data_IF_648711320399
#
_entry.id   IF_648711320399
#
_cell.length_a   1.000
_cell.length_b   1.000
_cell.length_c   1.000
_cell.angle_alpha   90.00
_cell.angle_beta   90.00
_cell.angle_gamma   90.00
#
_symmetry.space_group_name_H-M   'P 1'
#
loop_
_entity.id
_entity.type
_entity.pdbx_description
1 polymer ?
#
# COMPACT_ATOMS: atom_id res chain seq x y z
N UNK A 1 -46.09 -8.97 -17.82
CA UNK A 1 -46.09 -10.49 -18.42
C UNK A 1 -45.51 -9.86 -19.28
N UNK A 2 -44.16 -10.56 -19.56
CA UNK A 2 -43.85 -9.98 -21.23
C UNK A 2 -42.89 -11.72 -22.16
N UNK A 3 -43.66 -12.19 -22.37
CA UNK A 3 -43.36 -13.54 -22.97
C UNK A 3 -42.41 -12.99 -24.84
N UNK A 4 -41.06 -13.02 -24.80
CA UNK A 4 -40.34 -13.01 -26.27
C UNK A 4 -38.95 -14.35 -26.02
N UNK A 5 -39.50 -15.58 -26.91
CA UNK A 5 -38.61 -16.33 -27.19
C UNK A 5 -37.41 -15.90 -27.96
N UNK A 6 -36.36 -16.20 -27.95
CA UNK A 6 -35.43 -16.58 -28.78
C UNK A 6 -34.59 -17.25 -28.85
N UNK A 7 -34.68 -18.50 -29.50
CA UNK A 7 -33.72 -19.44 -30.35
C UNK A 7 -32.79 -19.74 -29.12
N UNK A 8 -32.64 -20.95 -29.02
CA UNK A 8 -31.29 -22.22 -29.24
C UNK A 8 -30.73 -22.08 -30.71
N UNK A 9 -29.23 -22.12 -30.64
CA UNK A 9 -28.58 -22.35 -31.79
C UNK A 9 -27.43 -22.98 -31.23
N UNK A 10 -27.37 -24.15 -31.85
CA UNK A 10 -26.15 -25.31 -31.38
C UNK A 10 -25.13 -24.68 -32.20
N UNK A 11 -23.78 -24.20 -31.57
CA UNK A 11 -23.06 -24.54 -32.67
C UNK A 11 -21.90 -25.66 -31.57
N UNK A 12 -21.56 -27.02 -31.97
CA UNK A 12 -20.63 -28.30 -32.02
C UNK A 12 -19.63 -27.49 -32.91
N UNK A 13 -18.22 -26.81 -31.99
CA UNK A 13 -17.07 -26.44 -32.36
C UNK A 13 -16.47 -27.34 -31.55
N UNK A 14 -15.74 -27.80 -32.75
CA UNK A 14 -14.22 -29.60 -32.14
C UNK A 14 -13.60 -29.04 -31.39
N UNK A 15 -12.84 -29.83 -30.66
CA UNK A 15 -11.83 -30.16 -29.89
C UNK A 15 -10.86 -29.80 -30.76
N UNK A 16 -10.12 -28.83 -31.21
CA UNK A 16 -8.99 -28.57 -32.23
C UNK A 16 -7.64 -28.44 -30.83
N UNK A 17 -7.24 -29.41 -31.16
CA UNK A 17 -6.16 -29.28 -29.77
C UNK A 17 -5.14 -28.32 -30.44
N UNK A 18 -5.04 -27.46 -29.52
CA UNK A 18 -3.49 -26.64 -29.61
C UNK A 18 -2.86 -27.50 -28.17
N UNK A 19 -2.15 -27.92 -28.73
CA UNK A 19 -0.62 -28.56 -28.22
C UNK A 19 0.23 -26.92 -27.38
N UNK A 20 0.60 -27.34 -26.15
CA UNK A 20 1.59 -26.66 -25.58
C UNK A 20 1.15 -24.73 -25.66
N UNK A 21 0.17 -24.93 -24.60
CA UNK A 21 0.20 -23.48 -23.49
C UNK A 21 0.80 -24.50 -22.24
N UNK A 22 1.83 -24.61 -22.24
CA UNK A 22 2.32 -24.76 -20.87
C UNK A 22 2.45 -23.20 -20.01
N UNK A 23 0.70 -22.81 -20.03
CA UNK A 23 0.73 -22.41 -18.64
C UNK A 23 1.46 -23.12 -16.87
N UNK A 24 2.74 -22.87 -17.35
CA UNK A 24 3.58 -23.08 -16.15
C UNK A 24 2.56 -22.19 -15.29
N UNK A 25 1.77 -22.66 -14.98
CA UNK A 25 0.86 -21.54 -13.75
C UNK A 25 2.29 -21.13 -12.91
N UNK A 26 2.93 -19.56 -13.06
CA UNK A 26 3.96 -18.91 -12.40
C UNK A 26 3.81 -19.66 -11.13
N UNK A 27 4.69 -20.05 -10.52
CA UNK A 27 4.96 -20.93 -9.36
C UNK A 27 4.43 -20.12 -7.97
N UNK A 28 3.11 -20.08 -7.79
CA UNK A 28 2.42 -18.96 -6.81
C UNK A 28 3.40 -19.25 -5.25
N UNK A 29 4.04 -17.99 -5.12
CA UNK A 29 4.24 -18.25 -3.61
C UNK A 29 3.00 -18.04 -2.93
N UNK A 30 2.66 -18.69 -2.03
CA UNK A 30 1.65 -18.76 -0.89
C UNK A 30 1.71 -17.15 -0.85
N UNK A 31 1.04 -16.77 -0.14
CA UNK A 31 0.74 -15.24 0.59
C UNK A 31 1.24 -15.25 1.93
N UNK A 32 2.08 -14.01 2.53
CA UNK A 32 2.35 -13.88 3.75
C UNK A 32 1.03 -14.31 4.96
N UNK A 33 1.91 -14.42 6.19
CA UNK A 33 0.75 -14.46 7.06
C UNK A 33 0.61 -13.34 7.75
N UNK A 34 -0.49 -12.38 7.52
CA UNK A 34 -0.70 -11.60 8.26
C UNK A 34 -1.39 -11.35 10.25
N UNK A 35 -1.23 -10.59 10.36
CA UNK A 35 -2.05 -10.51 11.85
C UNK A 35 -3.01 -10.21 12.02
N UNK A 36 -4.03 -11.12 11.38
CA UNK A 36 -5.44 -10.78 11.07
C UNK A 36 -6.69 -10.77 12.10
N UNK A 37 -5.83 -10.51 13.66
CA UNK A 37 -6.36 -10.69 14.40
C UNK A 37 -6.61 -8.59 14.74
N UNK A 38 -5.65 -8.41 14.53
CA UNK A 38 -5.76 -6.86 14.30
C UNK A 38 -6.01 -6.31 13.69
N UNK A 39 -5.55 -6.83 12.51
CA UNK A 39 -6.53 -6.19 11.20
C UNK A 39 -8.18 -6.18 11.26
N UNK A 40 -8.66 -6.53 12.02
CA UNK A 40 -9.66 -6.89 12.29
C UNK A 40 -10.35 -5.77 13.03
N UNK A 41 -9.82 -6.10 14.59
CA UNK A 41 -10.22 -5.08 15.27
C UNK A 41 -9.75 -3.31 15.12
N UNK A 42 -8.49 -3.39 14.14
CA UNK A 42 -8.27 -2.01 14.14
C UNK A 42 -9.41 -1.34 12.64
N UNK A 43 -10.52 -1.99 11.84
CA UNK A 43 -10.86 -2.20 10.80
C UNK A 43 -10.56 -1.87 9.28
N UNK A 44 -9.34 -2.63 9.24
CA UNK A 44 -8.41 -2.34 7.81
C UNK A 44 -9.17 -3.85 7.05
N UNK A 45 -9.51 -2.69 5.64
CA UNK A 45 -9.85 -4.14 5.05
C UNK A 45 -9.10 -4.71 3.45
N UNK A 46 -8.96 -5.53 3.64
CA UNK A 46 -8.05 -6.18 2.24
C UNK A 46 -8.54 -5.76 0.95
N UNK A 47 -7.49 -5.13 0.26
CA UNK A 47 -8.15 -4.32 -1.05
C UNK A 47 -7.65 -4.95 -2.61
N UNK A 48 -6.35 -5.56 -2.24
CA UNK A 48 -5.21 -6.57 -3.36
C UNK A 48 -4.86 -7.93 -2.58
N UNK A 49 -4.63 -8.68 -3.69
CA UNK A 49 -3.91 -9.69 -3.40
C UNK A 49 -3.43 -10.07 -5.03
N UNK A 50 -1.91 -9.99 -5.16
CA UNK A 50 -1.39 -10.35 -6.35
C UNK A 50 0.18 -10.89 -6.17
N UNK A 51 0.27 -11.66 -6.93
CA UNK A 51 1.52 -12.94 -7.54
C UNK A 51 2.38 -12.49 -8.27
N UNK A 52 3.53 -12.81 -8.61
CA UNK A 52 4.46 -11.82 -9.59
C UNK A 52 5.83 -12.50 -9.65
N UNK A 53 6.35 -12.87 -11.04
CA UNK A 53 8.11 -13.50 -10.72
C UNK A 53 8.67 -11.95 -10.79
N UNK A 54 9.22 -11.64 -9.47
CA UNK A 54 9.92 -10.55 -9.57
C UNK A 54 11.48 -10.86 -9.88
N UNK A 55 12.26 -12.04 -9.92
CA UNK A 55 13.44 -11.83 -10.01
C UNK A 55 14.13 -13.39 -10.82
N UNK A 56 15.08 -13.08 -11.65
CA UNK A 56 15.48 -13.96 -12.07
C UNK A 56 17.00 -13.27 -12.38
N UNK A 57 18.05 -13.87 -12.14
CA UNK A 57 19.65 -13.68 -11.99
C UNK A 57 20.39 -14.63 -11.50
N UNK A 58 21.48 -14.86 -12.24
CA UNK A 58 22.72 -15.80 -11.92
C UNK A 58 23.54 -15.02 -11.35
N UNK A 59 24.16 -15.63 -9.93
CA UNK A 59 25.12 -15.45 -9.23
C UNK A 59 26.04 -16.88 -9.31
N UNK A 60 27.10 -16.54 -10.35
CA UNK A 60 28.49 -17.74 -10.79
C UNK A 60 27.38 -18.75 -11.27
N UNK A 61 27.88 -20.22 -10.85
CA UNK A 61 26.95 -20.85 -11.54
C UNK A 61 25.52 -21.28 -11.44
N UNK A 62 24.89 -20.47 -10.13
CA UNK A 62 23.71 -20.60 -9.91
C UNK A 62 22.59 -19.75 -10.23
N UNK A 63 21.27 -20.18 -11.00
CA UNK A 63 20.60 -19.20 -10.87
C UNK A 63 19.26 -19.20 -10.05
N UNK A 64 19.01 -18.28 -9.74
CA UNK A 64 18.09 -17.98 -8.56
C UNK A 64 16.75 -17.37 -9.26
N UNK A 65 15.87 -17.83 -9.26
CA UNK A 65 14.08 -17.34 -9.41
C UNK A 65 13.76 -16.58 -8.65
N UNK A 66 13.23 -15.62 -8.24
CA UNK A 66 11.99 -15.29 -6.99
C UNK A 66 10.25 -15.08 -7.69
N UNK A 67 9.64 -15.46 -6.76
CA UNK A 67 8.41 -15.27 -6.88
C UNK A 67 8.13 -14.77 -5.42
N UNK A 68 7.10 -13.58 -5.73
CA UNK A 68 6.49 -12.69 -4.71
C UNK A 68 4.83 -13.13 -4.62
N UNK A 69 4.27 -12.76 -3.50
CA UNK A 69 3.12 -13.05 -3.19
C UNK A 69 2.89 -11.32 -2.37
N UNK A 70 2.04 -10.39 -2.51
CA UNK A 70 1.56 -9.34 -2.11
C UNK A 70 -0.15 -9.45 -1.38
N UNK A 71 -0.16 -9.01 0.01
CA UNK A 71 -1.57 -8.52 0.25
C UNK A 71 -1.21 -7.48 0.71
N UNK A 72 -2.57 -6.23 0.27
CA UNK A 72 -2.50 -5.16 0.75
C UNK A 72 -3.85 -4.92 1.40
N UNK A 73 -3.87 -3.95 2.69
CA UNK A 73 -4.99 -3.27 3.01
C UNK A 73 -4.91 -2.40 3.68
N UNK A 74 -6.06 -1.21 3.48
CA UNK A 74 -6.68 -0.08 3.76
C UNK A 74 -7.31 0.24 4.99
N UNK A 75 -7.12 1.10 5.71
CA UNK A 75 -7.76 2.12 6.91
C UNK A 75 -9.20 2.47 5.86
N UNK A 76 -10.58 1.65 6.01
CA UNK A 76 -11.82 2.10 5.22
C UNK A 76 -12.28 3.14 5.78
N UNK A 77 -12.41 3.14 7.05
CA UNK A 77 -12.98 3.99 8.45
C UNK A 77 -12.78 5.75 8.46
N UNK A 78 -11.30 5.15 8.28
CA UNK A 78 -10.10 6.54 7.83
C UNK A 78 -10.28 7.38 6.53
N UNK A 79 -10.34 6.97 5.45
CA UNK A 79 -10.65 7.00 4.13
C UNK A 79 -12.10 7.55 4.20
N UNK A 80 -13.18 6.86 4.76
CA UNK A 80 -14.73 7.22 4.43
C UNK A 80 -15.02 8.46 5.17
N UNK A 81 -13.77 8.68 5.98
CA UNK A 81 -13.50 10.18 7.07
C UNK A 81 -13.45 11.15 6.68
N UNK A 82 -11.78 10.65 6.27
CA UNK A 82 -11.71 12.01 5.34
C UNK A 82 -12.26 12.72 3.88
N UNK A 83 -13.08 11.56 3.00
CA UNK A 83 -13.69 11.56 1.55
C UNK A 83 -14.67 12.58 2.16
N UNK A 84 -15.60 12.18 3.60
CA UNK A 84 -16.68 12.94 3.90
C UNK A 84 -16.21 14.57 4.31
N UNK A 85 -14.99 14.56 5.07
CA UNK A 85 -14.67 15.58 5.19
C UNK A 85 -14.11 16.38 4.77
N UNK A 86 -13.97 15.97 3.44
CA UNK A 86 -13.31 16.77 2.15
C UNK A 86 -14.33 17.18 0.92
N UNK A 87 -15.39 17.08 1.06
CA UNK A 87 -16.53 16.35 0.38
C UNK A 87 -16.15 15.73 -0.94
N UNK A 88 -15.78 14.80 -0.74
CA UNK A 88 -15.21 13.65 -2.03
C UNK A 88 -14.11 13.97 -2.67
N UNK A 89 -12.99 15.45 -2.55
CA UNK A 89 -12.27 15.58 -3.11
C UNK A 89 -10.82 14.99 -2.88
N UNK A 90 -10.47 14.01 -1.06
CA UNK A 90 -10.19 13.18 -1.35
C UNK A 90 -10.37 11.80 -0.70
N UNK A 91 -10.43 10.85 -2.06
CA UNK A 91 -10.64 9.68 -1.96
C UNK A 91 -9.76 8.11 -1.86
N UNK A 92 -8.63 9.37 -2.15
CA UNK A 92 -7.55 7.88 -1.93
C UNK A 92 -7.44 7.24 -0.14
N UNK A 93 -7.34 6.53 -0.24
CA UNK A 93 -6.22 5.60 1.54
C UNK A 93 -5.29 6.26 1.56
N UNK A 94 -5.47 7.12 2.84
CA UNK A 94 -4.31 7.80 3.54
C UNK A 94 -3.95 7.09 4.08
N UNK A 95 -4.24 5.76 4.73
CA UNK A 95 -3.68 4.60 5.92
C UNK A 95 -3.69 3.54 5.05
N UNK A 96 -2.26 2.92 4.64
CA UNK A 96 -2.71 1.30 3.90
C UNK A 96 -1.21 0.64 4.91
N UNK A 97 -1.54 -0.67 4.08
CA UNK A 97 0.02 -1.98 5.06
C UNK A 97 -0.36 -2.67 4.25
N UNK A 98 0.54 -3.27 3.95
CA UNK A 98 1.02 -4.62 2.97
C UNK A 98 1.74 -5.54 3.79
N UNK A 99 1.85 -6.83 3.10
CA UNK A 99 3.10 -7.62 3.72
C UNK A 99 3.20 -8.81 2.08
N UNK A 100 4.50 -8.78 1.96
CA UNK A 100 4.96 -9.53 0.80
C UNK A 100 5.86 -10.94 1.20
N UNK A 101 5.66 -11.77 0.44
CA UNK A 101 6.25 -13.21 0.80
C UNK A 101 7.46 -13.17 -0.44
N UNK A 102 8.46 -13.86 -0.42
CA UNK A 102 9.42 -13.62 -1.58
C UNK A 102 10.19 -14.81 -1.76
N UNK A 103 9.52 -15.68 -1.73
CA UNK A 103 9.85 -17.27 -2.46
C UNK A 103 11.39 -17.41 -3.39
N UNK A 104 12.10 -17.87 -3.09
CA UNK A 104 13.49 -18.16 -4.07
C UNK A 104 13.67 -19.92 -4.20
N UNK A 105 14.14 -20.09 -5.62
CA UNK A 105 14.34 -20.99 -6.41
C UNK A 105 15.81 -21.26 -6.63
N UNK A 106 16.98 -21.52 -6.45
CA UNK A 106 16.85 -22.31 -4.64
C UNK A 106 16.97 -21.78 -3.67
N UNK A 107 16.11 -22.05 -2.81
CA UNK A 107 15.62 -21.45 -1.36
C UNK A 107 17.34 -21.04 -0.83
N UNK A 108 17.31 -19.50 -0.70
CA UNK A 108 18.41 -19.17 -0.13
C UNK A 108 19.29 -19.65 0.94
N UNK A 109 18.76 -20.50 2.17
CA UNK A 109 19.61 -21.03 2.95
C UNK A 109 20.04 -22.46 1.99
N UNK A 110 19.69 -22.82 1.00
CA UNK A 110 20.70 -24.16 0.45
C UNK A 110 21.82 -23.34 -0.19
N UNK A 111 21.87 -21.43 -0.70
CA UNK A 111 23.29 -21.38 -1.00
C UNK A 111 24.56 -21.81 -0.45
N UNK A 112 25.29 -22.78 -1.61
CA UNK A 112 26.84 -22.90 -0.79
C UNK A 112 27.55 -21.77 -0.09
N UNK A 113 27.90 -22.39 1.03
CA UNK A 113 28.51 -21.17 1.95
C UNK A 113 28.16 -19.99 2.26
N UNK A 114 26.76 -19.93 2.23
CA UNK A 114 25.69 -18.53 2.72
C UNK A 114 26.57 -17.55 1.31
N UNK A 115 27.16 -17.98 0.36
CA UNK A 115 27.35 -16.82 -0.31
C UNK A 115 25.65 -16.32 -1.58
N UNK A 116 26.38 -14.72 -1.02
CA UNK A 116 25.28 -14.10 -2.30
C UNK A 116 23.93 -13.44 -1.28
N UNK A 117 24.23 -14.36 -0.14
CA UNK A 117 22.82 -14.15 0.91
C UNK A 117 22.80 -12.25 1.30
N UNK A 118 23.50 -12.24 1.40
CA UNK A 118 23.57 -10.20 2.32
C UNK A 118 23.03 -9.60 1.02
N UNK A 119 24.10 -9.64 -0.39
CA UNK A 119 24.04 -9.33 -1.74
C UNK A 119 22.75 -8.86 -1.88
N UNK A 120 21.99 -10.31 -1.86
CA UNK A 120 20.47 -10.61 -2.67
C UNK A 120 19.61 -9.65 -1.48
N UNK A 121 19.75 -10.17 -0.10
CA UNK A 121 18.75 -9.47 0.69
C UNK A 121 19.23 -7.62 0.78
N UNK A 122 20.61 -7.39 0.45
CA UNK A 122 20.57 -5.70 -0.05
C UNK A 122 19.67 -5.33 -1.20
N UNK A 123 20.13 -6.14 -2.35
CA UNK A 123 19.10 -6.24 -3.70
C UNK A 123 17.78 -6.26 -3.80
N UNK A 124 17.04 -6.80 -2.63
CA UNK A 124 15.85 -7.30 -2.47
C UNK A 124 15.12 -6.24 -1.86
N UNK A 125 16.50 -5.38 -0.89
CA UNK A 125 15.66 -3.88 -0.43
C UNK A 125 15.58 -2.89 -1.27
N UNK A 126 16.43 -2.91 -2.03
CA UNK A 126 16.66 -1.52 -3.24
C UNK A 126 15.63 -1.32 -3.89
N UNK A 127 15.00 -3.17 -4.37
CA UNK A 127 14.14 -3.41 -5.34
C UNK A 127 12.72 -2.53 -4.05
N UNK A 128 12.42 -3.51 -3.20
CA UNK A 128 11.37 -3.58 -2.45
C UNK A 128 11.04 -1.58 -2.17
N UNK A 129 12.59 -0.65 -2.31
CA UNK A 129 12.00 0.43 -1.54
C UNK A 129 11.30 1.43 -3.29
N UNK A 130 12.29 0.88 -4.41
CA UNK A 130 11.61 1.34 -5.83
C UNK A 130 10.51 1.27 -5.94
N UNK A 131 9.94 -0.11 -6.23
CA UNK A 131 8.34 -0.41 -6.01
C UNK A 131 7.65 0.29 -4.75
N UNK A 132 8.14 0.00 -3.52
CA UNK A 132 7.34 1.02 -2.77
C UNK A 132 7.17 3.10 -3.03
N UNK A 133 8.10 3.59 -3.43
CA UNK A 133 7.95 4.61 -3.85
C UNK A 133 7.32 4.56 -5.38
N UNK A 134 7.66 4.14 -5.98
CA UNK A 134 6.48 3.82 -7.42
C UNK A 134 4.90 3.90 -6.74
N UNK A 135 4.46 2.50 -5.93
CA UNK A 135 3.23 2.69 -5.31
C UNK A 135 2.47 3.86 -4.81
N UNK A 136 3.78 4.68 -3.67
CA UNK A 136 2.89 6.20 -3.57
C UNK A 136 3.17 7.29 -4.47
N UNK A 137 3.97 7.16 -5.51
CA UNK A 137 3.67 7.97 -6.39
C UNK A 137 2.43 7.44 -7.25
N UNK A 138 1.96 6.63 -7.44
CA UNK A 138 0.82 5.83 -8.69
C UNK A 138 -0.77 6.13 -7.41
N UNK A 139 -0.64 6.55 -6.40
CA UNK A 139 -1.48 6.32 -4.97
C UNK A 139 -2.01 8.16 -5.07
N UNK A 140 -0.80 9.14 -5.52
CA UNK A 140 -0.94 10.63 -6.01
C UNK A 140 -0.20 11.40 -4.85
N UNK A 141 0.94 10.55 -4.15
CA UNK A 141 1.45 11.03 -3.68
C UNK A 141 2.97 11.88 -3.91
N UNK A 142 3.24 13.01 -3.75
CA UNK A 142 4.48 13.52 -4.25
C UNK A 142 5.49 13.87 -2.98
N UNK A 143 6.50 14.29 -3.43
CA UNK A 143 7.63 14.72 -2.67
C UNK A 143 8.29 13.43 -1.60
N UNK A 144 8.40 12.40 -2.21
CA UNK A 144 8.63 11.05 -1.29
C UNK A 144 10.52 11.43 -1.13
N UNK A 145 10.42 11.11 0.19
CA UNK A 145 12.05 11.41 0.40
C UNK A 145 12.14 10.66 1.57
N UNK A 146 13.58 9.76 1.49
CA UNK A 146 14.27 9.24 2.77
C UNK A 146 14.20 10.00 4.09
N UNK A 147 13.51 9.87 5.13
CA UNK A 147 13.53 10.38 6.21
C UNK A 147 13.71 9.92 7.53
N UNK A 148 14.59 8.73 7.17
CA UNK A 148 15.33 7.92 8.44
C UNK A 148 15.47 6.65 7.72
N UNK A 149 15.89 6.04 9.23
CA UNK A 149 16.47 4.06 9.16
C UNK A 149 15.83 4.13 10.61
N UNK A 150 15.84 2.67 10.52
CA UNK A 150 15.89 2.29 11.95
C UNK A 150 16.05 1.00 12.40
N UNK A 151 15.28 0.04 13.00
CA UNK A 151 15.10 -1.25 13.17
C UNK A 151 13.45 -1.32 14.01
N UNK A 152 12.93 -2.94 13.54
CA UNK A 152 11.89 -3.03 14.18
C UNK A 152 11.85 -5.24 15.04
N UNK A 153 11.80 -4.85 15.71
CA UNK A 153 11.47 -6.57 16.09
C UNK A 153 10.48 -7.16 15.93
N UNK A 154 10.35 -8.05 15.03
CA UNK A 154 9.52 -9.33 14.35
C UNK A 154 8.53 -9.91 15.98
N UNK A 155 7.36 -10.78 15.40
CA UNK A 155 6.69 -11.14 16.81
C UNK A 155 7.55 -12.49 16.27
N UNK A 156 8.27 -12.83 15.24
CA UNK A 156 8.48 -14.70 15.18
C UNK A 156 10.42 -14.31 15.49
N UNK A 157 10.91 -13.36 16.29
CA UNK A 157 11.82 -13.28 16.73
C UNK A 157 13.03 -12.88 16.29
N UNK A 158 13.09 -12.30 14.76
CA UNK A 158 14.09 -11.48 14.28
C UNK A 158 14.08 -9.89 14.35
N UNK A 159 15.43 -9.54 14.13
CA UNK A 159 14.82 -8.28 14.08
C UNK A 159 15.19 -7.21 12.99
N UNK A 160 14.47 -6.40 11.91
CA UNK A 160 14.33 -6.27 10.66
C UNK A 160 15.34 -4.22 10.61
N UNK A 161 16.07 -3.98 9.91
CA UNK A 161 16.55 -2.74 9.69
C UNK A 161 15.04 -2.26 8.87
N UNK A 162 15.05 -1.31 9.31
CA UNK A 162 13.47 -0.24 8.48
C UNK A 162 13.91 0.98 7.59
N UNK A 163 13.73 1.21 6.73
CA UNK A 163 13.48 2.69 6.15
C UNK A 163 12.11 3.49 6.09
N UNK A 164 12.61 4.50 6.34
CA UNK A 164 11.42 5.82 6.78
C UNK A 164 11.24 6.81 5.65
N UNK A 165 10.22 6.66 5.21
CA UNK A 165 9.86 7.67 3.94
C UNK A 165 9.11 8.55 4.62
N UNK A 166 8.86 9.85 3.82
CA UNK A 166 8.06 10.90 4.60
C UNK A 166 7.60 11.35 2.93
N UNK A 167 6.35 11.44 2.75
CA UNK A 167 5.74 12.31 1.36
C UNK A 167 4.47 12.99 1.67
N UNK A 168 4.31 13.69 0.68
CA UNK A 168 2.49 14.86 0.27
C UNK A 168 1.86 14.08 0.19
N UNK A 169 0.40 13.76 0.50
CA UNK A 169 -0.73 14.07 -0.60
C UNK A 169 -0.96 15.70 -0.81
N UNK A 170 -1.15 16.19 -2.40
CA UNK A 170 -1.64 17.57 -2.48
C UNK A 170 -3.47 17.66 -2.22
N UNK A 171 -3.85 18.30 -1.52
CA UNK A 171 -5.09 18.73 -1.38
C UNK A 171 -5.27 20.04 -2.06
N UNK A 172 -6.35 19.76 -2.96
CA UNK A 172 -6.13 20.98 -4.09
C UNK A 172 -6.92 21.98 -3.48
N UNK A 173 -7.83 22.09 -2.38
CA UNK A 173 -8.66 22.67 -1.66
C UNK A 173 -10.25 22.79 -2.20
N UNK A 174 -10.92 23.73 -1.60
CA UNK A 174 -11.91 23.38 -1.83
C UNK A 174 -12.36 24.93 -1.75
N UNK A 175 -13.84 25.38 -3.16
CA UNK A 175 -14.70 26.29 -3.55
C UNK A 175 -16.25 25.98 -3.44
N UNK A 176 -17.32 26.75 -2.78
CA UNK A 176 -18.05 26.42 -2.88
C UNK A 176 -18.97 27.97 -2.41
N UNK A 177 -19.77 27.92 -3.45
CA UNK A 177 -21.32 28.86 -3.41
C UNK A 177 -21.38 29.18 -2.41
N UNK A 178 -21.37 30.26 -1.88
CA UNK A 178 -22.69 31.08 -1.12
C UNK A 178 -23.58 31.46 -1.16
N UNK A 179 -23.44 32.33 -2.56
CA UNK A 179 -24.65 33.20 -3.27
C UNK A 179 -24.50 33.18 -5.01
N UNK A 180 -24.71 33.23 -5.68
CA UNK A 180 -24.51 33.84 -6.99
C UNK A 180 -23.26 34.05 -7.36
N UNK A 181 -22.87 35.24 -6.90
CA UNK A 181 -21.47 35.92 -7.20
C UNK A 181 -20.59 35.76 -5.56
N UNK A 182 -20.62 35.12 -4.82
CA UNK A 182 -19.59 34.70 -3.67
C UNK A 182 -19.05 33.36 -3.27
N UNK A 183 -18.36 32.98 -2.98
CA UNK A 183 -17.98 31.59 -2.93
C UNK A 183 -16.41 31.70 -1.61
N UNK A 184 -16.70 30.84 -0.69
CA UNK A 184 -15.71 30.72 0.58
C UNK A 184 -14.83 29.79 -0.57
N UNK A 185 -13.55 29.60 -0.68
CA UNK A 185 -12.04 29.17 -1.07
C UNK A 185 -11.77 28.60 0.09
N UNK A 186 -11.33 27.09 0.34
CA UNK A 186 -10.71 26.78 1.32
C UNK A 186 -9.39 26.50 0.22
N UNK A 187 -8.06 27.12 0.81
CA UNK A 187 -7.04 27.21 -0.06
C UNK A 187 -6.34 25.40 -0.02
N UNK A 188 -5.26 25.14 -1.29
CA UNK A 188 -4.62 24.44 -1.41
C UNK A 188 -3.35 24.18 -0.55
N UNK A 189 -3.37 22.81 0.18
CA UNK A 189 -2.46 22.33 0.99
C UNK A 189 -1.82 20.66 1.12
N UNK A 190 -1.21 20.44 1.77
CA UNK A 190 -0.99 19.24 1.75
C UNK A 190 -0.98 18.57 3.06
N UNK A 191 -1.38 17.27 2.89
CA UNK A 191 -1.25 16.28 4.30
C UNK A 191 -0.15 15.37 4.45
N UNK A 192 0.62 15.93 5.11
CA UNK A 192 2.20 15.14 5.22
C UNK A 192 1.47 13.20 5.64
N UNK A 193 2.39 12.62 5.09
CA UNK A 193 2.18 11.09 5.15
C UNK A 193 3.61 10.85 5.62
N UNK A 194 3.68 9.77 6.30
CA UNK A 194 4.52 9.15 6.77
C UNK A 194 4.86 7.57 6.26
N UNK A 195 5.79 7.09 5.74
CA UNK A 195 5.85 5.46 5.21
C UNK A 195 6.85 4.83 6.15
N UNK A 196 6.77 3.61 6.10
CA UNK A 196 8.10 2.56 6.71
C UNK A 196 7.98 1.39 5.97
N UNK A 197 8.89 0.50 5.49
CA UNK A 197 8.75 -0.72 5.38
C UNK A 197 10.37 -1.33 6.16
N UNK A 198 10.00 -2.83 6.28
CA UNK A 198 10.86 -3.76 6.41
C UNK A 198 11.40 -5.07 5.92
N UNK A 199 12.11 -5.35 5.89
CA UNK A 199 13.36 -6.66 4.76
C UNK A 199 13.59 -7.26 5.75
N UNK A 200 13.30 -8.89 5.74
CA UNK A 200 13.66 -9.22 6.83
C UNK A 200 13.74 -10.97 6.29
N UNK A 201 14.68 -12.09 6.24
CA UNK A 201 15.11 -13.14 6.18
C UNK A 201 13.60 -13.87 7.11
N UNK A 202 12.75 -14.78 6.81
CA UNK A 202 12.12 -15.73 7.00
C UNK A 202 11.87 -17.67 6.83
N UNK A 203 12.34 -18.24 7.41
CA UNK A 203 13.13 -19.41 7.21
C UNK A 203 13.39 -19.43 5.74
N UNK A 204 12.81 -20.11 4.94
CA UNK A 204 13.18 -20.77 3.52
C UNK A 204 12.62 -18.81 2.57
N UNK A 205 12.19 -18.27 3.33
CA UNK A 205 11.96 -17.24 2.42
C UNK A 205 12.42 -15.47 2.79
N UNK A 206 12.06 -14.55 2.01
CA UNK A 206 11.97 -13.12 2.56
C UNK A 206 10.83 -12.53 2.59
N UNK A 207 10.65 -11.72 4.15
CA UNK A 207 9.30 -10.68 3.83
C UNK A 207 9.77 -9.10 3.71
N UNK A 208 8.79 -8.68 3.36
CA UNK A 208 8.72 -7.04 2.91
C UNK A 208 7.85 -6.91 3.57
N UNK A 209 7.58 -6.23 4.92
CA UNK A 209 6.37 -5.42 4.98
C UNK A 209 6.03 -3.95 5.60
N UNK A 210 5.24 -3.10 4.99
CA UNK A 210 5.62 -1.92 5.41
C UNK A 210 3.95 -1.18 5.38
N UNK A 211 3.95 0.19 5.61
CA UNK A 211 2.47 1.05 5.45
C UNK A 211 3.03 2.64 5.52
N UNK A 212 1.64 2.69 4.88
CA UNK A 212 2.14 4.17 4.89
C UNK A 212 0.87 5.14 5.96
N UNK A 213 0.46 6.39 6.43
CA UNK A 213 -0.25 7.14 7.39
C UNK A 213 0.32 8.59 7.51
N UNK A 214 -1.02 8.81 7.83
CA UNK A 214 -0.84 10.28 8.54
C UNK A 214 0.66 10.86 9.26
N UNK A 215 1.23 11.79 8.63
CA UNK A 215 2.33 12.15 9.95
C UNK A 215 1.99 13.35 10.73
N UNK A 216 0.74 14.31 10.37
CA UNK A 216 0.20 15.08 11.26
C UNK A 216 -1.37 15.64 10.71
N UNK A 217 -1.87 15.66 12.06
CA UNK A 217 -3.23 16.07 11.48
C UNK A 217 -3.46 17.54 10.72
N UNK A 218 -4.50 17.49 9.46
CA UNK A 218 -4.86 18.68 8.78
C UNK A 218 -6.18 19.63 9.52
N UNK A 219 -5.68 20.82 10.18
CA UNK A 219 -6.49 21.79 10.23
C UNK A 219 -6.67 23.11 9.86
N UNK A 220 -7.40 23.16 9.31
CA UNK A 220 -7.23 24.76 8.63
C UNK A 220 -8.56 25.45 8.85
N UNK A 221 -8.31 26.94 9.20
CA UNK A 221 -9.45 27.99 9.31
C UNK A 221 -9.51 28.73 8.56
N UNK A 222 -10.88 29.15 8.00
CA UNK A 222 -10.55 30.16 6.89
C UNK A 222 -12.00 31.10 7.28
N UNK A 223 -11.38 32.75 6.97
CA UNK A 223 -12.67 33.41 7.46
C UNK A 223 -12.79 33.78 6.19
N UNK A 224 -13.43 34.59 6.01
CA UNK A 224 -14.27 35.06 4.11
C UNK A 224 -15.31 36.21 4.92
N UNK A 225 -14.95 37.19 4.21
CA UNK A 225 -15.88 38.62 5.00
C UNK A 225 -17.12 38.29 3.34
N UNK A 226 -18.42 38.47 3.55
CA UNK A 226 -19.25 38.21 2.54
C UNK A 226 -19.84 39.75 2.21
N UNK A 227 -19.50 40.68 3.58
CA UNK A 227 -20.54 41.54 3.60
C UNK A 227 -19.84 42.39 4.97
N UNK A 228 -20.17 43.94 4.86
CA UNK A 228 -19.75 44.67 6.06
C UNK A 228 -20.19 43.89 7.31
N UNK A 229 -21.27 42.84 7.62
CA UNK A 229 -21.91 42.68 8.44
C UNK A 229 -22.09 41.35 8.50
N UNK A 230 -21.96 40.29 7.13
CA UNK A 230 -21.01 38.89 7.50
C UNK A 230 -20.51 38.58 7.23
N UNK A 231 -19.71 37.81 8.45
CA UNK A 231 -18.44 36.99 7.78
C UNK A 231 -18.59 35.12 7.92
N UNK A 232 -18.16 34.50 7.09
CA UNK A 232 -18.10 33.35 7.53
C UNK A 232 -16.90 32.68 7.98
N UNK A 233 -16.73 31.73 8.22
CA UNK A 233 -15.94 31.38 8.84
C UNK A 233 -15.60 29.16 8.49
N UNK A 234 -14.87 28.82 8.28
CA UNK A 234 -15.05 27.44 7.55
C UNK A 234 -13.57 26.85 8.57
N UNK A 235 -13.86 25.45 9.37
CA UNK A 235 -13.03 24.87 10.00
C UNK A 235 -12.94 23.33 9.36
N UNK A 236 -11.52 23.23 8.45
CA UNK A 236 -11.31 21.50 8.15
C UNK A 236 -10.54 21.23 9.35
N UNK A 237 -10.95 20.06 9.82
CA UNK A 237 -10.54 19.46 10.42
C UNK A 237 -10.43 17.57 10.15
N UNK A 238 -9.35 17.00 9.72
CA UNK A 238 -10.04 15.74 9.37
C UNK A 238 -9.41 15.06 10.53
N UNK A 239 -9.21 15.05 11.78
CA UNK A 239 -9.29 14.54 13.28
C UNK A 239 -8.41 13.50 13.27
N UNK A 240 -7.26 13.60 12.54
CA UNK A 240 -6.45 12.14 11.96
C UNK A 240 -5.22 12.48 13.15
N UNK A 241 -4.73 11.09 13.44
CA UNK A 241 -4.33 10.93 15.04
C UNK A 241 -2.85 10.06 14.29
N UNK A 242 -2.04 11.03 14.15
CA UNK A 242 -0.63 10.52 13.45
C UNK A 242 0.18 9.32 14.53
N UNK A 243 0.21 9.17 15.95
CA UNK A 243 0.41 8.79 17.10
C UNK A 243 -0.47 7.48 16.86
N UNK A 244 -0.79 7.05 16.84
CA UNK A 244 -2.21 5.79 16.77
C UNK A 244 -1.42 5.42 15.63
N UNK A 245 -1.87 5.93 14.62
CA UNK A 245 -1.50 5.63 13.12
C UNK A 245 -0.12 4.62 13.30
N UNK A 246 0.62 5.53 13.38
CA UNK A 246 1.96 5.19 13.98
C UNK A 246 2.27 3.97 14.26
N UNK A 247 1.79 3.72 15.66
CA UNK A 247 1.73 2.65 16.67
C UNK A 247 0.97 1.56 16.12
N UNK A 248 -0.34 1.16 15.34
CA UNK A 248 -0.71 1.00 14.17
C UNK A 248 0.28 -0.14 13.45
N UNK A 249 0.64 0.59 12.80
CA UNK A 249 1.21 0.39 10.94
C UNK A 249 2.33 -0.13 11.68
N UNK A 250 3.09 0.18 13.07
CA UNK A 250 4.53 -0.33 13.09
C UNK A 250 4.32 -1.67 14.33
N UNK A 251 3.14 -2.41 14.64
CA UNK A 251 2.19 -3.38 15.14
C UNK A 251 2.07 -4.00 14.06
N UNK A 252 0.96 -3.80 12.94
CA UNK A 252 0.98 -4.39 11.60
C UNK A 252 2.22 -5.44 11.32
N UNK A 253 3.25 -4.32 11.05
CA UNK A 253 4.45 -4.93 10.25
C UNK A 253 5.51 -5.60 10.94
N UNK A 254 5.43 -4.99 11.83
CA UNK A 254 6.33 -6.48 13.25
C UNK A 254 5.42 -7.59 13.32
N UNK A 255 4.25 -7.84 13.02
CA UNK A 255 3.01 -8.77 13.49
C UNK A 255 3.19 -9.76 12.22
N UNK A 256 3.56 -9.89 11.14
CA UNK A 256 3.94 -10.60 9.78
C UNK A 256 4.70 -12.13 10.12
N UNK A 257 4.06 -12.80 9.57
CA UNK A 257 4.91 -14.20 9.95
C UNK A 257 5.14 -15.24 8.44
#
# INVERSE_FOLDING_TARGET
MNRREYLLTGATLGTAGLAGCSFLAAAEAPPPNVPTAQLNDGGWTRTDQSSETVFDRSYGPVSVEAVSSTVQYVDEQLQERVASRTLDQVQTALSVFFATRVDFSPNLDNLPAGVGRKELLAEVRTNARDSFEQQMEAQGLTDIEQSGEGTIDIATGETAETVELSAVYPFEGLSFAVTENEAVEIPASNIDISAMFAVWHHGDFVIISGGAYPAQNFAQTVETDLSDGITVSVDVDLGLQPATYRTEVRDLVAGVQ
#
